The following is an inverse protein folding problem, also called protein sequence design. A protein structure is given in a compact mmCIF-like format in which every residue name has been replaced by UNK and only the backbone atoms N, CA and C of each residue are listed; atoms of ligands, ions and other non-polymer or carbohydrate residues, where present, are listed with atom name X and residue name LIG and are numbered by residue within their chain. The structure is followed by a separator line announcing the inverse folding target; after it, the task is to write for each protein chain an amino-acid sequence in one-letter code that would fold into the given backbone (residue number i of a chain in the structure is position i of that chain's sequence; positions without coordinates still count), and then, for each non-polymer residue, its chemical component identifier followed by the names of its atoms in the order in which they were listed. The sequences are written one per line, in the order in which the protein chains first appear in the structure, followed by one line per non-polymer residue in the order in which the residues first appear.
data_IF_225556726961
#
_entry.id   IF_225556726961
#
_cell.length_a   1.000
_cell.length_b   1.000
_cell.length_c   1.000
_cell.angle_alpha   90.00
_cell.angle_beta   90.00
_cell.angle_gamma   90.00
#
_symmetry.space_group_name_H-M   'P 1'
#
loop_
_entity.id
_entity.type
_entity.pdbx_description
1 polymer ?
#
# COMPACT_ATOMS: atom_id res chain seq x y z
N UNK A 1 32.25 -74.54 -12.11
CA UNK A 1 33.67 -74.26 -12.86
C UNK A 1 33.94 -73.13 -13.22
N UNK A 2 35.33 -72.49 -12.35
CA UNK A 2 36.10 -71.16 -12.58
C UNK A 2 35.26 -70.07 -11.97
N UNK A 3 35.86 -69.42 -10.58
CA UNK A 3 36.10 -68.34 -10.69
C UNK A 3 37.43 -67.36 -11.21
N UNK A 4 37.41 -66.10 -11.97
CA UNK A 4 38.31 -65.59 -12.10
C UNK A 4 38.05 -63.73 -11.91
N UNK A 5 37.92 -62.77 -10.28
CA UNK A 5 39.63 -62.45 -9.81
C UNK A 5 39.44 -61.40 -10.99
N UNK A 6 39.01 -59.91 -10.45
CA UNK A 6 39.63 -58.84 -9.97
C UNK A 6 40.51 -57.44 -10.56
N UNK A 7 40.54 -56.25 -10.57
CA UNK A 7 40.32 -56.05 -9.33
C UNK A 7 40.60 -54.17 -9.58
N UNK A 8 40.18 -53.18 -8.27
CA UNK A 8 40.53 -52.11 -7.96
C UNK A 8 39.56 -51.07 -8.31
N UNK A 9 39.09 -49.81 -7.42
CA UNK A 9 39.65 -49.71 -6.55
C UNK A 9 38.60 -48.42 -5.15
N UNK A 10 38.73 -49.05 -4.08
CA UNK A 10 37.88 -48.15 -3.11
C UNK A 10 38.94 -46.32 -3.35
N UNK A 11 38.25 -45.59 -2.77
CA UNK A 11 38.17 -44.88 -1.65
C UNK A 11 37.26 -44.07 -1.15
N UNK A 12 36.54 -43.91 -0.29
CA UNK A 12 35.78 -42.73 0.52
C UNK A 12 37.24 -41.77 1.61
N UNK A 13 36.10 -41.10 1.90
CA UNK A 13 36.31 -40.04 3.37
C UNK A 13 37.04 -39.08 3.33
N UNK A 14 37.35 -37.84 4.09
CA UNK A 14 36.54 -37.31 4.76
C UNK A 14 37.09 -36.44 5.44
N UNK A 15 36.09 -34.91 5.52
CA UNK A 15 36.29 -34.11 6.59
C UNK A 15 37.68 -33.27 6.83
N UNK A 16 37.68 -32.29 6.92
CA UNK A 16 37.58 -31.26 8.38
C UNK A 16 37.53 -29.98 7.85
N UNK A 17 37.04 -28.97 8.95
CA UNK A 17 36.97 -27.71 9.06
C UNK A 17 37.90 -26.56 9.64
N UNK A 18 37.93 -26.15 8.97
CA UNK A 18 38.21 -24.83 9.83
C UNK A 18 37.81 -23.23 9.31
N UNK A 19 36.95 -22.54 10.54
CA UNK A 19 35.93 -21.30 9.74
C UNK A 19 37.12 -20.24 10.37
N UNK A 20 36.41 -19.09 9.86
CA UNK A 20 36.40 -17.50 10.84
C UNK A 20 35.25 -16.91 9.78
N UNK A 21 34.94 -16.31 11.31
CA UNK A 21 33.36 -15.59 11.38
C UNK A 21 34.04 -14.37 10.88
N UNK A 22 32.95 -13.63 9.86
CA UNK A 22 32.47 -12.47 10.39
C UNK A 22 30.82 -11.98 10.03
N UNK A 23 30.69 -11.81 11.46
CA UNK A 23 29.08 -11.44 11.63
C UNK A 23 28.60 -10.17 10.72
N UNK A 24 27.76 -9.96 9.88
CA UNK A 24 26.84 -8.77 9.79
C UNK A 24 25.83 -9.17 9.68
N UNK A 25 24.95 -9.22 11.12
CA UNK A 25 23.74 -9.51 11.02
C UNK A 25 22.59 -8.00 10.73
N UNK A 26 22.42 -8.30 9.32
CA UNK A 26 21.38 -7.26 9.08
C UNK A 26 19.95 -7.82 10.23
N UNK A 27 19.84 -6.95 11.04
CA UNK A 27 18.04 -6.89 11.83
C UNK A 27 16.99 -6.53 10.62
N UNK A 28 16.75 -8.24 10.36
CA UNK A 28 14.88 -8.15 9.63
C UNK A 28 14.32 -8.47 10.21
N UNK A 29 13.52 -6.99 11.03
CA UNK A 29 12.68 -6.54 12.02
C UNK A 29 11.19 -6.70 10.92
N UNK A 30 10.60 -7.37 10.58
CA UNK A 30 9.42 -7.41 10.75
C UNK A 30 8.89 -8.81 10.53
N UNK A 31 8.57 -9.47 11.87
CA UNK A 31 7.87 -10.80 11.53
C UNK A 31 6.74 -10.66 12.00
N UNK A 32 5.85 -11.34 11.32
CA UNK A 32 4.37 -11.15 10.95
C UNK A 32 4.10 -12.23 12.46
N UNK A 33 3.20 -11.75 13.28
CA UNK A 33 3.20 -12.66 14.42
C UNK A 33 2.20 -13.75 14.10
N UNK A 34 1.50 -13.95 12.69
CA UNK A 34 0.37 -14.83 12.42
C UNK A 34 1.00 -16.19 12.14
N UNK A 35 2.48 -16.27 11.83
CA UNK A 35 2.97 -17.69 11.66
C UNK A 35 3.81 -18.21 13.11
N UNK A 36 3.89 -18.02 14.16
CA UNK A 36 4.52 -18.36 15.53
C UNK A 36 3.81 -19.21 16.21
N UNK A 37 4.13 -20.21 17.13
CA UNK A 37 3.08 -21.13 17.94
C UNK A 37 2.96 -19.76 18.94
N UNK A 38 1.73 -20.22 19.53
CA UNK A 38 0.91 -19.36 20.89
C UNK A 38 2.25 -18.68 22.02
N UNK A 39 3.19 -19.81 22.33
CA UNK A 39 4.19 -19.35 23.23
C UNK A 39 5.32 -18.32 22.60
N UNK A 40 5.74 -18.89 21.24
CA UNK A 40 6.70 -18.07 20.53
C UNK A 40 6.28 -16.62 20.11
N UNK A 41 5.15 -16.61 19.87
CA UNK A 41 4.17 -15.58 19.57
C UNK A 41 4.04 -14.42 20.69
N UNK A 42 4.04 -15.10 22.19
CA UNK A 42 3.72 -14.19 23.52
C UNK A 42 5.45 -13.57 23.27
N UNK A 43 6.53 -14.34 23.51
CA UNK A 43 7.92 -14.07 24.17
C UNK A 43 8.23 -13.03 23.20
N UNK A 44 7.99 -13.16 21.45
CA UNK A 44 8.23 -11.70 20.65
C UNK A 44 7.55 -10.72 20.99
N UNK A 45 6.51 -10.46 21.17
CA UNK A 45 5.68 -9.82 21.77
C UNK A 45 6.36 -8.18 22.79
N UNK A 46 6.75 -9.55 24.40
CA UNK A 46 7.00 -9.31 25.21
C UNK A 46 8.17 -8.43 24.91
N UNK A 47 9.24 -9.02 24.24
CA UNK A 47 10.44 -8.57 23.87
C UNK A 47 10.50 -7.26 23.10
N UNK A 48 9.72 -7.35 22.40
CA UNK A 48 9.40 -5.79 21.40
C UNK A 48 8.97 -4.96 22.34
N UNK A 49 8.10 -4.82 23.40
CA UNK A 49 7.45 -4.06 23.83
C UNK A 49 8.23 -3.83 25.24
N UNK A 50 9.26 -4.21 25.29
CA UNK A 50 9.88 -4.55 26.80
C UNK A 50 10.21 -2.88 27.24
N UNK A 51 10.59 -1.81 26.35
CA UNK A 51 10.82 -0.50 26.57
C UNK A 51 9.60 0.20 26.37
N UNK A 52 8.20 -0.07 26.13
CA UNK A 52 7.11 0.56 26.35
C UNK A 52 7.12 1.46 27.37
N UNK A 53 6.17 2.25 27.73
CA UNK A 53 5.84 3.23 29.29
C UNK A 53 4.26 2.21 29.69
N UNK A 54 4.55 2.10 30.64
CA UNK A 54 3.40 0.77 31.48
C UNK A 54 1.87 1.55 30.85
N UNK A 55 1.24 2.09 30.75
CA UNK A 55 0.21 2.34 30.24
C UNK A 55 0.07 1.81 28.76
N UNK A 56 0.39 2.38 27.82
CA UNK A 56 0.16 1.44 26.49
C UNK A 56 0.51 -0.31 26.82
N UNK A 57 1.47 -0.87 27.59
CA UNK A 57 1.38 -2.33 28.45
C UNK A 57 -0.06 -3.12 28.16
N UNK A 58 -0.22 -2.33 29.22
CA UNK A 58 -1.89 -2.40 30.20
C UNK A 58 -2.77 -2.58 28.88
N UNK A 59 -3.06 -1.99 28.56
CA UNK A 59 -3.71 -1.52 27.25
C UNK A 59 -3.74 -2.89 26.21
N UNK A 60 -2.21 -3.06 25.98
CA UNK A 60 -1.76 -4.45 25.00
C UNK A 60 -2.82 -5.76 25.94
N UNK A 61 -2.29 -5.65 26.99
CA UNK A 61 -2.59 -7.00 27.91
C UNK A 61 -4.25 -6.97 28.04
N UNK A 62 -4.86 -5.64 27.99
CA UNK A 62 -6.45 -5.83 28.42
C UNK A 62 -7.12 -6.13 26.62
N UNK A 63 -6.43 -5.54 25.62
CA UNK A 63 -7.09 -6.35 24.50
C UNK A 63 -6.75 -7.08 23.91
N UNK A 64 -5.23 -7.71 24.55
CA UNK A 64 -4.90 -9.82 24.51
C UNK A 64 -6.30 -10.19 25.03
N UNK A 65 -6.58 -9.53 26.14
CA UNK A 65 -7.37 -10.76 26.97
C UNK A 65 -8.96 -10.85 26.43
N UNK A 66 -9.19 -9.75 25.56
CA UNK A 66 -10.38 -9.68 24.94
C UNK A 66 -10.34 -9.77 23.51
N UNK A 67 -9.53 -9.90 22.79
CA UNK A 67 -9.54 -10.05 21.29
C UNK A 67 -8.52 -10.72 21.18
N UNK A 68 -7.86 -11.66 21.90
CA UNK A 68 -6.85 -12.69 21.42
C UNK A 68 -5.90 -11.95 21.07
N UNK A 69 -4.23 -12.95 20.35
CA UNK A 69 -3.51 -12.08 20.07
C UNK A 69 -3.12 -11.27 19.17
N UNK A 70 -2.24 -10.37 19.05
CA UNK A 70 -2.35 -9.01 18.08
C UNK A 70 -2.01 -9.49 16.44
N UNK A 71 -2.43 -9.20 15.44
CA UNK A 71 -2.34 -9.32 14.35
C UNK A 71 -0.61 -9.18 13.72
N UNK A 72 -0.61 -7.85 14.24
CA UNK A 72 0.78 -7.16 13.77
C UNK A 72 1.56 -6.73 15.37
N UNK A 73 2.92 -6.77 15.20
CA UNK A 73 3.52 -5.98 16.38
C UNK A 73 4.98 -4.75 15.59
N UNK A 74 5.46 -4.26 16.23
CA UNK A 74 6.49 -3.51 15.53
C UNK A 74 7.20 -2.67 16.80
N UNK A 75 8.24 -1.80 16.73
CA UNK A 75 8.21 -1.25 17.48
C UNK A 75 7.56 0.06 17.94
N UNK A 76 6.67 0.43 17.56
CA UNK A 76 6.13 1.64 17.66
C UNK A 76 4.55 1.20 18.27
N UNK A 77 3.98 0.24 17.44
CA UNK A 77 2.87 -0.56 17.27
C UNK A 77 2.28 -1.79 17.77
N UNK A 78 1.12 -1.83 18.76
CA UNK A 78 0.52 -3.39 18.19
C UNK A 78 -0.74 -3.23 17.92
N UNK A 79 -1.03 -4.40 17.01
CA UNK A 79 -2.68 -3.98 16.05
C UNK A 79 -3.26 -5.41 15.85
N UNK A 80 -4.05 -5.16 16.17
CA UNK A 80 -5.55 -6.55 15.72
C UNK A 80 -5.67 -5.73 14.76
N UNK A 81 -6.68 -6.15 13.81
CA UNK A 81 -7.53 -6.43 12.24
C UNK A 81 -8.64 -7.00 12.60
N UNK A 82 -9.65 -6.61 12.10
CA UNK A 82 -10.86 -7.40 11.45
C UNK A 82 -11.64 -8.05 13.16
N UNK A 83 -11.28 -7.21 14.22
CA UNK A 83 -11.53 -8.33 15.29
C UNK A 83 -12.79 -7.53 15.76
N UNK A 84 -14.29 -8.41 16.02
CA UNK A 84 -14.94 -7.36 16.48
C UNK A 84 -16.10 -6.86 15.19
N UNK A 85 -16.50 -5.52 15.80
CA UNK A 85 -17.05 -4.46 14.90
C UNK A 85 -15.85 -3.74 14.36
N UNK A 86 -14.53 -4.15 14.51
CA UNK A 86 -13.34 -2.74 14.29
C UNK A 86 -12.78 -3.29 13.04
N UNK A 87 -12.33 -2.67 12.13
CA UNK A 87 -11.10 -3.08 11.11
C UNK A 87 -10.24 -3.02 12.00
N UNK A 88 -10.20 -2.16 12.60
CA UNK A 88 -8.49 -2.09 13.11
C UNK A 88 -9.04 -1.63 14.58
N UNK A 89 -7.90 -2.48 15.38
CA UNK A 89 -7.57 -1.62 16.85
C UNK A 89 -5.88 -1.42 17.25
N UNK A 90 -5.89 -0.44 17.50
CA UNK A 90 -4.35 -0.26 17.83
C UNK A 90 -3.78 0.66 18.74
N UNK A 91 -2.73 0.02 19.66
CA UNK A 91 -2.04 0.63 20.68
C UNK A 91 -0.47 1.15 20.24
N UNK A 92 -0.30 2.46 20.28
CA UNK A 92 1.13 2.96 20.08
C UNK A 92 1.98 2.93 21.49
N UNK A 93 3.23 3.41 21.29
CA UNK A 93 4.26 3.17 22.02
C UNK A 93 3.95 4.45 22.54
N UNK A 94 3.64 5.33 21.68
CA UNK A 94 3.79 7.13 22.16
C UNK A 94 2.64 7.24 22.80
N UNK A 95 2.76 8.51 23.57
CA UNK A 95 1.75 8.83 24.30
C UNK A 95 1.21 10.31 24.02
N UNK A 96 -0.01 10.51 23.73
CA UNK A 96 -0.51 12.25 23.14
C UNK A 96 -1.11 12.54 24.51
N UNK A 97 -0.52 13.89 24.86
CA UNK A 97 -1.92 14.77 25.97
C UNK A 97 -2.75 14.93 25.43
N UNK A 98 -4.59 14.99 26.16
CA UNK A 98 -5.34 15.08 25.57
C UNK A 98 -6.04 15.23 26.55
N UNK A 99 -6.70 17.21 26.78
CA UNK A 99 -7.68 17.11 27.98
C UNK A 99 -9.32 17.06 27.98
N UNK A 100 -9.25 16.87 27.01
CA UNK A 100 -10.89 16.74 26.55
C UNK A 100 -11.80 14.83 27.24
N UNK A 101 -12.08 14.39 27.89
CA UNK A 101 -13.48 15.59 29.10
C UNK A 101 -12.17 15.97 29.86
N UNK A 102 -11.32 15.41 30.51
CA UNK A 102 -10.35 15.83 31.88
C UNK A 102 -9.36 15.07 31.01
N UNK A 103 -8.03 15.89 31.55
CA UNK A 103 -6.69 15.50 31.01
C UNK A 103 -6.08 13.98 31.11
N UNK A 104 -5.73 13.20 29.96
CA UNK A 104 -5.50 11.85 29.92
C UNK A 104 -4.67 11.38 27.97
N UNK A 105 -4.02 10.40 28.52
CA UNK A 105 -3.36 10.41 27.27
C UNK A 105 -3.58 9.50 26.10
N UNK A 106 -3.45 9.68 24.90
CA UNK A 106 -3.80 9.12 23.50
C UNK A 106 -3.28 8.08 23.68
N UNK A 107 -3.28 6.79 23.26
CA UNK A 107 -2.18 5.40 22.55
C UNK A 107 -2.68 4.59 22.67
N UNK A 108 -4.50 4.64 22.76
CA UNK A 108 -5.36 2.90 22.18
C UNK A 108 -6.15 3.94 21.03
N UNK A 109 -6.31 3.60 19.97
CA UNK A 109 -7.13 3.46 18.98
C UNK A 109 -8.19 2.37 18.57
N UNK A 110 -9.29 2.84 18.31
CA UNK A 110 -10.32 2.06 17.54
C UNK A 110 -11.17 2.40 16.17
N UNK A 111 -10.70 1.64 15.15
CA UNK A 111 -11.21 2.25 14.23
C UNK A 111 -12.36 0.93 13.45
N UNK A 112 -13.57 1.78 13.14
CA UNK A 112 -14.40 1.05 12.25
C UNK A 112 -14.77 1.52 10.66
N UNK A 113 -14.95 0.66 10.13
CA UNK A 113 -15.83 0.76 8.42
C UNK A 113 -16.73 1.67 8.88
N UNK A 114 -16.51 2.83 8.34
CA UNK A 114 -17.84 4.40 8.14
C UNK A 114 -17.76 5.14 7.22
N UNK A 115 -18.56 5.24 6.67
CA UNK A 115 -18.53 6.92 5.45
C UNK A 115 -19.09 7.62 6.16
N UNK A 116 -18.17 8.54 6.21
CA UNK A 116 -18.74 10.17 6.76
C UNK A 116 -18.70 11.39 5.85
N UNK A 117 -20.11 11.83 5.71
CA UNK A 117 -20.63 12.47 4.97
C UNK A 117 -19.73 13.81 4.83
N UNK A 118 -19.19 14.28 3.58
CA UNK A 118 -18.36 15.29 3.56
C UNK A 118 -18.95 16.71 4.38
N UNK A 119 -19.53 16.95 4.63
CA UNK A 119 -20.34 18.25 5.42
C UNK A 119 -20.63 17.97 7.07
N UNK A 120 -20.26 16.74 7.63
CA UNK A 120 -19.95 16.29 8.76
C UNK A 120 -18.60 16.43 9.17
N UNK A 121 -17.45 16.32 8.21
CA UNK A 121 -16.04 16.38 9.14
C UNK A 121 -15.66 17.50 9.84
N UNK A 122 -16.04 19.10 9.86
CA UNK A 122 -15.86 19.79 10.59
C UNK A 122 -16.64 19.70 11.97
N UNK A 123 -17.96 19.38 11.96
CA UNK A 123 -18.70 18.87 13.30
C UNK A 123 -17.70 17.87 13.81
N UNK A 124 -17.11 16.85 13.92
CA UNK A 124 -16.76 15.82 14.34
C UNK A 124 -15.49 16.01 14.50
N UNK A 125 -14.70 17.38 13.54
CA UNK A 125 -13.54 17.60 14.33
C UNK A 125 -13.63 19.19 15.53
N UNK A 126 -14.89 19.72 15.55
CA UNK A 126 -14.88 20.13 16.10
C UNK A 126 -15.72 19.61 17.79
N UNK A 127 -16.03 18.36 17.76
CA UNK A 127 -16.42 17.47 18.64
C UNK A 127 -15.44 16.66 19.53
N UNK A 128 -14.41 16.40 18.78
CA UNK A 128 -13.41 15.56 19.48
C UNK A 128 -11.93 15.78 18.47
N UNK A 129 -10.91 16.67 18.86
CA UNK A 129 -9.66 16.43 18.10
C UNK A 129 -9.01 15.19 17.68
N UNK A 130 -9.40 13.74 18.74
CA UNK A 130 -8.63 12.35 18.77
C UNK A 130 -9.47 11.72 17.46
N UNK A 131 -10.30 12.09 16.93
CA UNK A 131 -11.18 11.58 15.83
C UNK A 131 -10.39 11.67 14.98
N UNK A 132 -10.44 10.64 14.11
CA UNK A 132 -9.74 10.65 12.32
C UNK A 132 -10.64 10.26 11.41
N UNK A 133 -10.69 10.39 10.69
CA UNK A 133 -11.30 10.37 9.27
C UNK A 133 -10.72 9.98 7.94
N UNK A 134 -11.05 8.55 7.75
CA UNK A 134 -10.03 8.58 6.21
C UNK A 134 -11.80 8.05 5.03
N UNK A 135 -11.82 9.02 4.51
CA UNK A 135 -13.09 8.89 3.14
C UNK A 135 -12.48 7.86 2.43
N UNK A 136 -11.39 7.70 1.76
CA UNK A 136 -10.79 7.00 0.75
C UNK A 136 -10.93 5.17 1.24
N UNK A 137 -10.49 5.25 2.57
CA UNK A 137 -10.12 4.06 3.01
C UNK A 137 -11.79 3.35 3.90
N UNK A 138 -12.48 4.46 3.85
CA UNK A 138 -13.68 4.42 4.47
C UNK A 138 -13.88 3.80 6.27
N UNK A 139 -12.76 4.81 6.40
CA UNK A 139 -12.76 4.61 8.27
C UNK A 139 -13.13 5.96 9.03
N UNK A 140 -13.64 5.62 10.00
CA UNK A 140 -13.13 6.50 11.47
C UNK A 140 -13.03 5.87 12.63
N UNK A 141 -11.88 6.83 13.08
CA UNK A 141 -11.72 6.09 14.17
C UNK A 141 -11.68 7.02 15.37
N UNK A 142 -11.42 6.63 16.58
CA UNK A 142 -11.33 7.34 18.00
C UNK A 142 -10.11 6.78 18.70
N UNK A 143 -9.25 7.62 19.53
CA UNK A 143 -8.21 7.40 20.55
C UNK A 143 -7.93 7.92 21.91
N UNK A 144 -7.56 7.61 22.39
CA UNK A 144 -8.09 7.73 23.66
C UNK A 144 -6.94 6.67 24.79
N UNK A 145 -7.10 6.78 25.96
CA UNK A 145 -6.25 5.63 26.65
C UNK A 145 -7.45 4.73 26.94
N UNK A 146 -8.64 4.45 26.77
CA UNK A 146 -9.50 3.66 27.60
C UNK A 146 -10.14 2.82 26.42
N UNK A 147 -10.82 1.70 26.02
CA UNK A 147 -10.99 1.61 25.22
C UNK A 147 -13.27 1.96 25.31
N UNK A 148 -13.74 2.02 26.24
CA UNK A 148 -14.74 2.41 26.67
C UNK A 148 -15.33 3.60 26.03
N UNK A 149 -13.84 4.80 26.33
CA UNK A 149 -13.96 5.83 25.46
C UNK A 149 -14.29 6.16 24.19
N UNK A 150 -13.17 5.22 23.68
CA UNK A 150 -13.01 5.49 22.02
C UNK A 150 -14.52 4.75 21.86
N UNK A 151 -15.19 3.52 22.35
CA UNK A 151 -16.25 3.41 21.63
C UNK A 151 -17.35 4.86 22.39
N UNK A 152 -17.43 5.13 22.89
CA UNK A 152 -18.32 6.57 23.53
C UNK A 152 -17.69 7.49 22.23
N UNK A 153 -16.63 7.67 21.73
CA UNK A 153 -16.40 8.86 20.81
C UNK A 153 -16.84 8.46 19.43
N UNK A 154 -17.23 7.54 18.89
CA UNK A 154 -17.51 6.85 18.03
C UNK A 154 -18.48 6.94 18.01
N UNK A 155 -19.79 6.54 18.88
CA UNK A 155 -20.72 6.51 18.48
C UNK A 155 -21.45 7.97 18.84
N UNK A 156 -21.30 8.97 19.80
CA UNK A 156 -21.54 10.57 19.50
C UNK A 156 -21.49 11.16 18.49
N UNK A 157 -20.03 10.49 17.91
CA UNK A 157 -19.35 10.86 16.38
C UNK A 157 -20.83 10.25 15.64
N UNK A 158 -21.22 9.23 15.32
CA UNK A 158 -22.46 8.68 14.54
C UNK A 158 -24.08 9.18 14.71
N UNK A 159 -24.06 9.75 16.18
CA UNK A 159 -25.13 10.65 16.40
C UNK A 159 -25.02 12.08 15.44
N UNK A 160 -24.04 12.66 15.58
CA UNK A 160 -23.33 14.07 15.21
C UNK A 160 -23.62 13.67 13.54
N UNK A 161 -23.15 12.61 12.85
CA UNK A 161 -23.44 12.48 11.23
C UNK A 161 -24.97 12.25 11.02
N UNK A 162 -25.59 11.69 12.06
CA UNK A 162 -26.88 11.51 11.53
C UNK A 162 -27.96 12.84 12.06
N UNK A 163 -27.43 13.93 12.37
CA UNK A 163 -27.86 14.99 12.98
C UNK A 163 -28.97 14.65 13.85
N UNK A 164 -28.79 13.47 15.15
CA UNK A 164 -28.85 13.69 16.24
C UNK A 164 -29.11 14.43 17.54
N UNK A 165 -27.42 14.89 17.04
CA UNK A 165 -26.80 15.39 18.18
C UNK A 165 -25.92 16.93 17.57
N UNK A 166 -26.43 17.92 18.09
CA UNK A 166 -25.32 18.91 17.59
C UNK A 166 -23.31 18.92 18.64
N UNK A 167 -22.56 19.47 18.05
CA UNK A 167 -21.47 19.02 18.49
C UNK A 167 -21.50 20.17 20.19
N UNK A 168 -22.14 20.79 20.39
CA UNK A 168 -21.94 20.86 21.64
C UNK A 168 -22.51 19.83 22.63
N UNK A 169 -24.04 19.33 22.58
CA UNK A 169 -24.62 18.38 22.96
C UNK A 169 -24.02 17.55 23.24
N UNK A 170 -23.19 16.85 22.24
CA UNK A 170 -21.96 15.66 21.91
C UNK A 170 -21.58 15.75 23.20
N UNK A 171 -20.51 16.37 22.93
CA UNK A 171 -19.55 16.95 24.30
C UNK A 171 -19.92 17.35 25.62
N UNK A 172 -21.40 17.52 25.69
CA UNK A 172 -22.30 17.56 27.38
C UNK A 172 -21.92 16.17 27.44
N UNK A 173 -22.63 15.08 26.91
CA UNK A 173 -23.10 14.24 27.21
C UNK A 173 -21.88 12.93 27.06
N UNK A 174 -20.79 13.32 26.41
CA UNK A 174 -19.18 12.20 26.07
C UNK A 174 -19.43 13.04 28.39
N UNK A 175 -18.91 14.06 28.99
CA UNK A 175 -18.97 14.25 30.04
C UNK A 175 -19.90 13.50 31.02
N UNK A 176 -20.91 13.48 30.59
CA UNK A 176 -22.21 12.74 31.59
C UNK A 176 -21.57 11.22 31.11
N UNK A 177 -21.28 10.49 30.23
CA UNK A 177 -21.10 9.33 30.34
C UNK A 177 -20.04 8.67 30.82
N UNK A 178 -18.79 9.56 30.73
CA UNK A 178 -17.44 9.24 31.60
C UNK A 178 -18.38 9.43 33.05
N UNK A 179 -18.46 10.64 33.60
CA UNK A 179 -18.68 10.37 35.22
C UNK A 179 -19.86 9.28 35.36
N UNK A 180 -20.78 8.92 34.73
CA UNK A 180 -21.39 7.94 35.09
C UNK A 180 -20.63 5.82 34.92
N UNK A 181 -20.25 6.34 34.41
CA UNK A 181 -18.45 4.93 34.09
C UNK A 181 -18.14 5.09 35.12
N UNK A 182 -17.22 6.02 35.55
CA UNK A 182 -16.52 5.85 37.01
C UNK A 182 -17.45 6.23 38.29
N UNK A 183 -18.88 6.20 38.03
CA UNK A 183 -19.59 5.79 39.11
C UNK A 183 -19.62 4.23 39.17
N UNK A 184 -19.35 3.46 38.42
CA UNK A 184 -19.87 2.40 38.03
C UNK A 184 -21.05 1.82 37.12
N UNK A 185 -21.94 2.68 36.56
CA UNK A 185 -22.82 2.50 35.39
C UNK A 185 -22.89 1.98 34.63
N UNK A 186 -21.63 1.84 34.12
CA UNK A 186 -21.54 1.24 32.94
C UNK A 186 -22.34 1.66 31.40
N UNK A 187 -22.60 3.10 31.33
CA UNK A 187 -23.56 3.24 30.23
C UNK A 187 -23.26 2.31 28.70
N UNK A 188 -24.51 2.47 28.31
CA UNK A 188 -24.64 1.62 26.78
C UNK A 188 -23.30 2.35 25.73
N UNK A 189 -23.75 3.64 25.92
CA UNK A 189 -22.37 4.23 24.92
C UNK A 189 -20.59 3.61 25.23
N UNK A 190 -20.64 3.62 26.53
CA UNK A 190 -19.12 3.29 26.33
C UNK A 190 -18.91 1.54 26.56
N UNK A 191 -20.02 1.05 26.87
CA UNK A 191 -19.68 -0.68 26.70
C UNK A 191 -19.97 -1.36 25.09
N UNK A 192 -20.35 -0.43 24.03
CA UNK A 192 -20.88 -0.65 22.80
C UNK A 192 -20.96 0.10 21.97
N UNK A 193 -20.77 -0.30 20.49
CA UNK A 193 -21.19 0.65 19.23
C UNK A 193 -22.44 0.47 19.47
N UNK A 194 -23.40 1.53 19.29
CA UNK A 194 -24.72 2.12 18.84
C UNK A 194 -25.55 1.73 17.75
N UNK A 195 -24.46 1.94 16.67
CA UNK A 195 -24.56 1.33 15.16
C UNK A 195 -23.91 0.01 15.06
N UNK A 196 -24.26 -0.22 13.76
CA UNK A 196 -23.38 -1.49 12.92
C UNK A 196 -22.52 -0.59 11.78
N UNK A 197 -21.24 -0.65 11.97
CA UNK A 197 -20.18 -0.42 11.12
C UNK A 197 -20.93 -0.74 9.78
N UNK A 198 -20.21 0.13 8.69
CA UNK A 198 -20.69 0.15 7.20
C UNK A 198 -20.08 -1.14 6.83
N UNK A 199 -20.00 -1.60 5.95
CA UNK A 199 -19.65 -3.04 4.86
C UNK A 199 -18.60 -1.92 4.45
N UNK A 200 -17.23 -2.80 4.03
CA UNK A 200 -16.11 -2.13 3.45
C UNK A 200 -16.32 -1.22 1.97
N UNK A 201 -17.28 -2.12 0.97
CA UNK A 201 -17.43 -1.51 0.04
C UNK A 201 -18.70 -0.52 0.17
N UNK A 202 -19.66 -0.28 1.33
CA UNK A 202 -19.86 0.84 1.36
C UNK A 202 -19.53 2.01 1.91
N UNK A 203 -18.65 1.84 2.86
CA UNK A 203 -17.71 2.55 3.57
C UNK A 203 -16.86 3.54 2.83
N UNK A 204 -16.12 3.08 1.76
CA UNK A 204 -15.05 3.75 1.02
C UNK A 204 -15.95 4.78 0.29
N UNK A 205 -15.16 5.48 0.40
CA UNK A 205 -15.36 6.94 -0.90
C UNK A 205 -14.38 7.28 -1.59
N UNK A 206 -13.56 6.44 -2.46
CA UNK A 206 -13.15 7.00 -3.20
C UNK A 206 -12.95 7.70 -4.11
N UNK A 207 -11.92 8.59 -4.16
CA UNK A 207 -12.33 9.88 -5.31
C UNK A 207 -11.55 9.63 -6.80
N UNK A 208 -12.64 10.34 -7.13
CA UNK A 208 -12.57 10.30 -8.94
C UNK A 208 -11.67 10.99 -9.88
N UNK A 209 -11.33 10.51 -10.71
CA UNK A 209 -10.03 10.92 -11.46
C UNK A 209 -10.66 11.96 -12.32
N UNK A 210 -9.89 13.39 -12.35
CA UNK A 210 -10.79 14.63 -13.09
C UNK A 210 -10.05 14.97 -14.30
N UNK A 211 -8.78 14.42 -14.58
CA UNK A 211 -8.23 14.55 -15.64
C UNK A 211 -8.70 13.28 -17.13
N UNK A 212 -9.23 14.38 -17.85
CA UNK A 212 -9.80 13.64 -19.01
C UNK A 212 -9.39 12.58 -19.82
N UNK A 213 -10.05 11.75 -20.10
CA UNK A 213 -9.77 10.12 -20.77
C UNK A 213 -9.02 9.23 -19.65
N UNK A 214 -8.29 10.24 -18.55
CA UNK A 214 -8.18 8.90 -17.61
C UNK A 214 -8.40 7.61 -17.22
N UNK A 215 -7.22 6.47 -16.96
CA UNK A 215 -7.64 5.27 -17.07
C UNK A 215 -8.89 5.05 -15.65
N UNK A 216 -10.27 4.40 -15.75
CA UNK A 216 -11.36 4.22 -14.96
C UNK A 216 -10.80 2.57 -14.33
N UNK A 217 -10.90 2.44 -12.92
CA UNK A 217 -10.73 1.02 -12.39
C UNK A 217 -11.68 0.21 -13.26
N UNK A 218 -11.41 -1.08 -13.37
CA UNK A 218 -12.38 -2.35 -13.96
C UNK A 218 -12.60 -2.78 -12.47
N UNK A 219 -14.56 -2.93 -12.06
CA UNK A 219 -15.19 -3.57 -11.15
C UNK A 219 -15.65 -4.91 -11.73
N UNK A 220 -15.90 -5.48 -10.85
CA UNK A 220 -16.14 -7.02 -11.05
C UNK A 220 -18.25 -7.28 -11.95
N UNK A 221 -18.45 -5.38 -11.88
CA UNK A 221 -19.97 -5.99 -12.75
C UNK A 221 -19.32 -5.38 -14.05
N UNK A 222 -18.17 -5.00 -14.34
CA UNK A 222 -17.44 -3.91 -15.47
C UNK A 222 -16.50 -4.83 -16.33
N UNK A 223 -16.96 -5.37 -17.30
CA UNK A 223 -16.19 -6.90 -17.87
C UNK A 223 -14.89 -5.91 -18.73
N UNK A 224 -14.42 -5.01 -18.68
CA UNK A 224 -13.67 -4.32 -19.02
C UNK A 224 -12.47 -4.52 -20.10
N UNK A 225 -12.49 -5.38 -20.73
CA UNK A 225 -11.91 -6.00 -22.17
C UNK A 225 -11.56 -5.73 -23.00
N UNK A 226 -10.66 -5.72 -24.10
CA UNK A 226 -10.49 -5.77 -25.59
C UNK A 226 -9.84 -4.00 -25.07
N UNK A 227 -10.14 -3.11 -26.14
CA UNK A 227 -9.50 -1.82 -26.58
C UNK A 227 -9.61 -1.08 -25.46
N UNK A 228 -10.40 -1.02 -24.80
CA UNK A 228 -10.13 -0.98 -23.43
C UNK A 228 -8.73 -0.80 -22.21
N UNK A 229 -8.56 -2.42 -22.17
CA UNK A 229 -7.61 -2.67 -21.39
C UNK A 229 -6.59 -2.49 -22.10
N UNK A 230 -6.65 -2.69 -23.52
CA UNK A 230 -5.37 -2.51 -24.67
C UNK A 230 -4.76 -0.88 -24.29
N UNK A 231 -5.49 0.21 -23.90
CA UNK A 231 -5.51 1.58 -23.60
C UNK A 231 -4.53 1.65 -22.07
N UNK A 232 -5.21 0.72 -21.52
CA UNK A 232 -5.08 0.92 -19.66
C UNK A 232 -3.66 -0.18 -19.90
N UNK A 233 -3.07 -1.06 -20.93
CA UNK A 233 -1.61 -1.60 -21.21
C UNK A 233 -0.80 -0.59 -21.04
N UNK A 234 -1.07 0.36 -22.55
CA UNK A 234 -0.12 1.27 -22.99
C UNK A 234 0.32 2.48 -22.06
N UNK A 235 -0.83 2.93 -21.30
CA UNK A 235 -0.89 3.80 -20.22
C UNK A 235 0.15 3.58 -19.86
N UNK A 236 -0.19 2.54 -18.28
CA UNK A 236 0.79 1.33 -17.87
C UNK A 236 2.37 1.26 -17.99
N UNK A 237 2.78 0.88 -19.24
CA UNK A 237 3.75 1.15 -19.65
C UNK A 237 4.35 2.51 -19.73
N UNK A 238 3.88 3.67 -20.59
CA UNK A 238 4.34 4.75 -20.44
C UNK A 238 4.71 5.33 -18.72
N UNK A 239 3.73 5.22 -18.42
CA UNK A 239 3.96 5.67 -16.97
C UNK A 239 5.09 5.03 -15.94
N UNK A 240 5.19 3.70 -16.18
CA UNK A 240 6.25 2.88 -16.26
C UNK A 240 7.57 3.63 -16.07
N UNK A 241 8.10 4.06 -17.80
CA UNK A 241 9.22 4.57 -18.14
C UNK A 241 9.28 5.89 -17.99
N UNK A 242 8.35 6.92 -17.71
CA UNK A 242 7.92 8.19 -17.39
C UNK A 242 9.04 7.64 -15.54
N UNK A 243 8.53 7.24 -14.82
CA UNK A 243 8.89 6.71 -13.71
C UNK A 243 9.98 6.69 -13.60
N UNK A 244 10.75 5.68 -14.57
CA UNK A 244 12.58 5.56 -14.24
C UNK A 244 13.18 6.39 -14.86
N UNK A 245 12.78 7.12 -16.08
CA UNK A 245 13.64 8.04 -16.76
C UNK A 245 13.30 9.50 -15.91
N UNK A 246 12.36 10.05 -14.96
CA UNK A 246 12.47 10.45 -14.13
C UNK A 246 13.53 10.84 -12.74
N UNK A 247 13.52 9.31 -12.85
CA UNK A 247 14.76 8.98 -11.36
C UNK A 247 15.88 8.74 -12.25
N UNK A 248 16.15 8.84 -13.37
CA UNK A 248 17.51 8.81 -14.02
C UNK A 248 18.03 10.59 -13.84
N UNK A 249 16.84 11.14 -14.04
CA UNK A 249 16.98 12.76 -14.20
C UNK A 249 17.58 13.07 -12.70
N UNK A 250 17.39 12.99 -11.42
CA UNK A 250 17.87 13.05 -10.32
C UNK A 250 18.96 12.28 -9.85
N UNK A 251 19.79 11.93 -10.43
CA UNK A 251 21.19 11.03 -10.32
C UNK A 251 21.96 12.03 -11.18
N UNK A 252 23.35 11.72 -10.46
CA UNK A 252 24.33 12.10 -10.79
C UNK A 252 24.76 11.04 -12.24
N UNK A 253 24.46 11.27 -12.98
CA UNK A 253 24.76 10.87 -14.28
C UNK A 253 25.27 11.37 -15.76
N UNK A 254 25.85 10.54 -16.68
CA UNK A 254 26.47 11.04 -18.05
C UNK A 254 25.50 11.79 -18.05
N UNK A 255 26.14 12.67 -19.65
CA UNK A 255 24.61 13.52 -20.02
C UNK A 255 24.40 13.02 -21.32
N UNK A 256 25.12 11.20 -21.62
CA UNK A 256 23.89 10.64 -22.76
C UNK A 256 22.98 10.28 -22.36
N UNK A 257 22.90 9.63 -20.77
CA UNK A 257 21.74 9.12 -20.25
C UNK A 257 20.69 10.02 -19.71
N UNK A 258 21.51 11.48 -19.47
CA UNK A 258 20.52 12.41 -18.46
C UNK A 258 19.95 12.72 -19.86
N UNK A 259 20.71 12.84 -20.99
CA UNK A 259 19.49 13.24 -22.54
C UNK A 259 18.88 12.46 -22.80
N UNK A 260 19.02 10.85 -22.53
CA UNK A 260 18.13 10.04 -22.80
C UNK A 260 17.23 9.56 -22.17
N UNK A 261 17.28 9.95 -20.45
CA UNK A 261 16.16 10.05 -19.76
C UNK A 261 14.88 11.18 -20.12
N UNK A 262 15.84 12.19 -20.36
CA UNK A 262 14.35 13.41 -20.35
C UNK A 262 13.81 13.49 -21.85
N UNK A 263 14.55 12.88 -23.10
CA UNK A 263 13.97 12.31 -23.85
C UNK A 263 12.49 11.31 -24.01
N UNK A 264 12.74 10.15 -23.32
CA UNK A 264 12.06 9.57 -22.97
C UNK A 264 10.71 9.88 -21.81
N UNK A 265 11.32 10.69 -20.80
CA UNK A 265 9.98 11.70 -20.33
C UNK A 265 9.60 12.21 -20.93
N UNK A 266 9.73 12.81 -21.69
CA UNK A 266 8.28 13.74 -22.38
C UNK A 266 7.68 12.66 -24.08
N UNK A 267 8.39 12.35 -24.47
CA UNK A 267 7.98 11.16 -25.13
C UNK A 267 6.82 10.51 -24.72
N UNK A 268 7.28 9.52 -23.59
CA UNK A 268 5.99 8.26 -22.80
C UNK A 268 4.74 9.33 -22.24
N UNK A 269 5.09 10.74 -21.93
CA UNK A 269 4.50 11.70 -21.54
C UNK A 269 3.16 11.87 -22.81
N UNK A 270 3.77 12.51 -24.00
CA UNK A 270 3.08 12.57 -24.91
C UNK A 270 2.52 11.09 -25.19
N UNK A 271 2.75 10.16 -25.48
CA UNK A 271 2.10 8.96 -26.18
C UNK A 271 0.82 8.84 -24.85
N UNK A 272 1.56 9.07 -23.41
CA UNK A 272 -0.06 9.00 -22.49
C UNK A 272 -0.75 9.73 -22.88
N UNK A 273 -0.59 11.09 -23.09
CA UNK A 273 -1.93 11.88 -22.86
C UNK A 273 -2.19 12.07 -24.96
N UNK A 274 -1.41 11.48 -25.89
CA UNK A 274 -2.00 10.90 -26.98
C UNK A 274 -3.40 9.63 -27.33
N UNK A 275 -2.98 9.00 -25.87
CA UNK A 275 -3.93 7.71 -25.97
C UNK A 275 -4.83 8.22 -25.04
N UNK A 276 -4.97 8.96 -23.88
CA UNK A 276 -6.42 9.56 -23.30
C UNK A 276 -6.95 10.28 -24.07
N UNK A 277 -6.93 11.15 -25.22
CA UNK A 277 -7.52 11.77 -25.83
C UNK A 277 -8.12 10.82 -27.02
N UNK A 278 -7.16 9.79 -27.51
CA UNK A 278 -7.57 8.67 -28.13
C UNK A 278 -8.90 8.11 -27.35
N UNK A 279 -8.88 7.69 -26.52
CA UNK A 279 -10.14 6.94 -25.55
C UNK A 279 -11.08 8.03 -25.92
N UNK A 280 -10.87 9.46 -25.38
CA UNK A 280 -12.04 10.30 -25.24
C UNK A 280 -12.58 10.68 -27.13
N UNK A 281 -11.88 10.40 -28.05
CA UNK A 281 -12.49 10.46 -29.32
C UNK A 281 -13.22 8.97 -29.61
N UNK A 282 -12.95 8.10 -29.44
CA UNK A 282 -13.59 6.77 -29.75
C UNK A 282 -15.02 6.19 -28.53
N UNK A 283 -15.18 7.19 -27.85
CA UNK A 283 -16.08 7.22 -26.50
C UNK A 283 -15.78 5.91 -25.48
N UNK A 284 -14.14 5.73 -25.14
CA UNK A 284 -14.21 4.35 -24.55
C UNK A 284 -12.70 5.12 -23.72
N UNK A 285 -13.08 4.87 -22.14
CA UNK A 285 -12.07 5.22 -21.25
C UNK A 285 -11.27 3.99 -21.19
N UNK A 286 -9.92 4.43 -21.35
CA UNK A 286 -8.77 2.98 -20.80
C UNK A 286 -9.45 2.48 -19.71
N UNK A 287 -9.35 1.18 -19.03
CA UNK A 287 -9.28 0.15 -18.37
C UNK A 287 -8.16 0.39 -17.31
N UNK A 288 -8.37 0.43 -16.05
CA UNK A 288 -7.08 -0.53 -14.99
C UNK A 288 -7.66 -2.01 -14.36
N UNK A 289 -7.31 -2.49 -15.14
CA UNK A 289 -7.72 -3.98 -14.70
C UNK A 289 -6.79 -4.74 -13.99
N UNK A 290 -6.64 -5.80 -13.43
CA UNK A 290 -6.02 -6.88 -12.96
C UNK A 290 -4.40 -7.00 -13.78
N UNK A 291 -4.52 -7.06 -14.69
CA UNK A 291 -3.04 -7.11 -15.95
C UNK A 291 -2.70 -5.84 -16.09
N UNK A 292 -3.33 -4.51 -16.76
CA UNK A 292 -2.97 -3.46 -16.25
C UNK A 292 -2.16 -2.93 -14.93
N UNK A 293 -2.84 -3.52 -13.78
CA UNK A 293 -2.25 -3.16 -12.14
C UNK A 293 -0.79 -3.87 -12.30
N UNK A 294 -0.39 -5.37 -12.63
CA UNK A 294 0.11 -5.87 -12.80
C UNK A 294 1.25 -5.39 -13.38
N UNK A 295 1.23 -4.97 -14.54
CA UNK A 295 2.37 -3.76 -15.46
C UNK A 295 2.71 -3.07 -14.64
N UNK A 296 1.93 -1.90 -13.61
CA UNK A 296 2.35 -1.06 -12.93
C UNK A 296 2.98 -1.51 -11.93
N UNK A 297 2.72 -2.54 -10.85
CA UNK A 297 3.65 -3.30 -10.07
C UNK A 297 4.97 -3.72 -10.99
N UNK A 298 5.25 -4.26 -11.88
CA UNK A 298 6.30 -4.88 -12.39
C UNK A 298 7.48 -3.75 -12.65
N UNK A 299 6.77 -2.20 -13.27
CA UNK A 299 7.73 -1.26 -13.00
C UNK A 299 7.96 -0.98 -11.58
N UNK A 300 7.35 -0.92 -10.80
CA UNK A 300 7.34 -0.47 -9.23
C UNK A 300 8.44 -1.27 -8.81
N UNK A 301 8.16 -2.39 -8.98
CA UNK A 301 9.52 -3.85 -8.53
C UNK A 301 10.93 -3.29 -9.17
N UNK A 302 10.52 -2.97 -10.41
CA UNK A 302 12.12 -2.51 -11.54
C UNK A 302 12.61 -1.24 -10.98
N UNK A 303 12.57 -0.16 -10.92
CA UNK A 303 12.49 0.75 -10.12
C UNK A 303 13.27 0.30 -8.75
N UNK A 304 12.36 -0.10 -7.68
CA UNK A 304 13.43 -0.67 -6.72
C UNK A 304 14.25 -1.67 -6.22
N UNK A 305 14.61 -1.93 -7.66
CA UNK A 305 15.83 -2.31 -7.89
C UNK A 305 17.22 -0.77 -8.31
N UNK A 306 16.79 -0.19 -9.05
CA UNK A 306 17.41 0.89 -9.83
C UNK A 306 17.79 2.04 -8.72
N UNK A 307 16.64 1.75 -7.76
CA UNK A 307 16.77 3.77 -6.98
C UNK A 307 17.92 3.43 -5.53
N UNK A 308 18.08 2.23 -5.34
CA UNK A 308 19.71 2.23 -4.05
C UNK A 308 20.99 2.55 -5.21
N UNK A 309 21.00 2.56 -6.05
CA UNK A 309 22.02 2.10 -7.35
C UNK A 309 22.66 3.68 -7.60
N UNK A 310 24.14 3.68 -7.51
CA UNK A 310 24.43 5.46 -8.24
C UNK A 310 25.83 5.48 -8.94
N UNK A 311 25.70 6.39 -9.55
CA UNK A 311 26.70 6.73 -10.51
C UNK A 311 26.90 5.57 -11.50
N UNK A 312 27.75 4.63 -12.03
CA UNK A 312 28.38 4.20 -13.15
C UNK A 312 27.30 2.90 -13.23
N UNK A 313 26.96 2.02 -11.81
CA UNK A 313 26.49 0.89 -11.31
C UNK A 313 24.64 1.25 -11.71
N UNK A 314 24.47 2.78 -11.68
CA UNK A 314 22.87 2.65 -11.67
C UNK A 314 23.15 3.17 -13.15
N UNK A 315 23.70 3.56 -13.95
CA UNK A 315 24.15 3.96 -15.36
C UNK A 315 23.57 2.79 -16.04
N UNK A 316 24.74 1.34 -16.11
CA UNK A 316 24.43 0.60 -16.75
C UNK A 316 23.38 -0.31 -15.92
N UNK A 317 22.55 -0.10 -15.14
CA UNK A 317 21.44 -1.07 -14.47
C UNK A 317 20.59 -0.49 -15.87
N UNK A 318 20.57 0.82 -15.59
CA UNK A 318 19.44 1.62 -15.97
C UNK A 318 19.25 1.49 -17.78
N UNK A 319 20.52 1.14 -18.59
CA UNK A 319 20.08 1.73 -19.90
C UNK A 319 19.86 0.27 -20.26
N UNK A 320 20.43 -0.78 -19.29
CA UNK A 320 20.29 -2.76 -19.42
C UNK A 320 18.62 -2.63 -19.09
N UNK A 321 18.14 -1.92 -17.90
CA UNK A 321 17.06 -2.02 -17.64
C UNK A 321 15.91 -1.72 -19.11
N UNK A 322 16.27 -0.71 -19.55
CA UNK A 322 15.41 0.34 -20.46
C UNK A 322 15.49 -1.12 -22.03
N UNK A 323 16.73 -0.92 -22.10
CA UNK A 323 17.04 -1.93 -23.86
C UNK A 323 15.86 -3.38 -22.93
N UNK A 324 15.83 -4.44 -22.19
CA UNK A 324 15.07 -5.09 -21.68
C UNK A 324 13.54 -4.96 -21.95
N UNK A 325 13.47 -3.85 -21.46
CA UNK A 325 11.51 -3.83 -21.06
C UNK A 325 11.45 -2.70 -22.34
N UNK A 326 12.02 -2.10 -23.58
CA UNK A 326 11.45 -1.75 -24.78
C UNK A 326 11.61 -3.42 -25.73
N UNK A 327 12.05 -4.13 -25.65
CA UNK A 327 12.02 -5.68 -26.27
C UNK A 327 11.05 -5.90 -25.68
N UNK A 328 10.68 -6.28 -24.66
CA UNK A 328 9.42 -6.43 -24.30
C UNK A 328 8.32 -5.97 -24.41
N UNK A 329 8.52 -4.77 -24.35
CA UNK A 329 7.40 -4.22 -24.94
C UNK A 329 6.70 -4.38 -26.34
N UNK A 330 7.86 -3.97 -27.23
CA UNK A 330 8.18 -3.95 -28.89
C UNK A 330 6.89 -5.84 -28.98
N UNK A 331 7.39 -6.78 -27.77
CA UNK A 331 6.72 -7.44 -28.00
C UNK A 331 5.38 -8.47 -28.08
N UNK A 332 5.29 -7.51 -27.00
CA UNK A 332 3.77 -7.07 -26.40
C UNK A 332 2.97 -6.35 -27.70
N UNK A 333 3.59 -5.56 -28.14
CA UNK A 333 2.50 -4.23 -28.91
C UNK A 333 2.51 -5.24 -30.34
N UNK A 334 3.40 -6.42 -30.88
CA UNK A 334 3.36 -6.74 -32.44
C UNK A 334 2.67 -8.12 -32.03
N UNK A 335 2.94 -8.94 -30.94
CA UNK A 335 2.18 -10.00 -30.89
C UNK A 335 0.88 -9.90 -30.31
N UNK A 336 0.26 -9.14 -29.49
CA UNK A 336 -1.04 -9.37 -28.15
C UNK A 336 -1.91 -7.90 -29.06
N UNK A 337 -1.12 -6.98 -28.84
CA UNK A 337 -2.04 -5.49 -28.52
C UNK A 337 -2.44 -4.93 -29.60
N UNK A 338 -1.70 -5.59 -30.94
CA UNK A 338 -2.00 -4.73 -32.08
C UNK A 338 -2.86 -5.61 -33.00
N UNK A 339 -3.04 -7.21 -32.64
CA UNK A 339 -3.79 -8.35 -32.86
C UNK A 339 -4.73 -8.25 -32.50
N UNK A 340 -5.22 -8.08 -31.12
CA UNK A 340 -6.25 -8.18 -30.51
C UNK A 340 -6.92 -6.43 -30.41
N UNK A 341 -6.85 -5.32 -31.08
CA UNK A 341 -7.54 -4.19 -31.24
C UNK A 341 -7.81 -4.29 -32.23
N UNK A 342 -9.39 -3.69 -31.78
CA UNK A 342 -10.77 -3.75 -32.71
C UNK A 342 -10.90 -2.40 -33.57
N UNK A 343 -10.52 -1.09 -32.25
CA UNK A 343 -10.48 -0.14 -33.21
C UNK A 343 -9.49 0.33 -34.22
N UNK A 344 -9.78 0.78 -35.70
CA UNK A 344 -8.50 1.21 -36.42
C UNK A 344 -8.12 2.13 -35.84
N UNK A 345 -8.42 3.22 -35.38
CA UNK A 345 -7.54 4.34 -34.49
C UNK A 345 -7.00 4.00 -33.58
N UNK A 346 -7.40 3.20 -32.38
CA UNK A 346 -6.23 2.30 -31.69
C UNK A 346 -4.98 1.67 -32.14
N UNK A 347 -5.48 1.04 -33.45
CA UNK A 347 -4.44 -0.17 -34.66
C UNK A 347 -3.35 1.49 -34.90
N UNK A 348 -4.01 2.19 -35.28
CA UNK A 348 -2.95 3.39 -35.87
C UNK A 348 -2.03 3.70 -34.98
N UNK A 349 -2.73 4.08 -33.86
CA UNK A 349 -2.17 3.98 -32.71
C UNK A 349 -0.82 3.98 -31.97
N UNK A 350 -1.09 2.80 -31.59
CA UNK A 350 -0.25 1.01 -31.51
C UNK A 350 1.12 1.23 -32.43
N UNK A 351 0.55 1.52 -33.74
CA UNK A 351 1.69 1.67 -34.76
C UNK A 351 2.72 2.57 -34.80
N UNK A 352 2.50 3.78 -34.37
CA UNK A 352 2.99 4.69 -33.83
C UNK A 352 3.93 4.28 -32.65
N UNK A 353 2.74 4.07 -31.51
CA UNK A 353 3.93 3.93 -30.56
C UNK A 353 4.68 2.87 -30.59
N UNK A 354 4.72 1.84 -31.51
CA UNK A 354 5.66 0.88 -31.57
C UNK A 354 6.50 1.60 -32.02
N UNK A 355 6.51 2.15 -33.35
CA UNK A 355 8.10 3.12 -34.17
C UNK A 355 8.89 3.93 -33.15
N UNK A 356 8.19 4.52 -32.38
CA UNK A 356 8.83 5.54 -31.38
C UNK A 356 9.82 4.39 -30.17
N UNK A 357 8.73 3.54 -29.74
CA UNK A 357 9.44 2.58 -28.84
C UNK A 357 10.54 1.81 -29.42
N UNK A 358 10.50 1.23 -30.96
CA UNK A 358 11.91 0.90 -31.28
C UNK A 358 13.19 1.86 -31.52
N UNK A 359 12.37 3.02 -31.60
CA UNK A 359 13.69 4.34 -31.50
C UNK A 359 14.56 4.60 -30.35
N UNK A 360 13.90 4.57 -29.44
CA UNK A 360 14.18 4.65 -27.86
C UNK A 360 15.09 3.20 -27.92
N UNK A 361 14.72 1.83 -27.81
CA UNK A 361 15.71 1.21 -27.90
C UNK A 361 16.90 1.17 -28.37
N UNK A 362 17.17 1.12 -29.71
CA UNK A 362 18.10 1.56 -30.59
C UNK A 362 18.81 3.10 -29.94
N UNK A 363 18.59 3.91 -29.60
CA UNK A 363 19.01 5.36 -28.31
C UNK A 363 19.66 4.29 -27.38
N UNK A 364 19.11 3.55 -26.50
CA UNK A 364 19.71 3.11 -25.61
C UNK A 364 20.80 1.82 -25.92
N UNK A 365 20.64 1.09 -26.62
CA UNK A 365 21.66 0.28 -27.54
C UNK A 365 22.82 1.04 -27.86
N UNK A 366 22.53 2.48 -28.06
CA UNK A 366 23.93 2.76 -28.65
C UNK A 366 24.65 3.95 -27.91
N UNK A 367 24.03 3.98 -26.23
CA UNK A 367 24.59 4.62 -25.24
C UNK A 367 25.35 2.88 -24.71
N UNK A 368 24.81 1.95 -24.52
CA UNK A 368 25.21 1.13 -23.74
C UNK A 368 26.56 0.88 -24.36
N UNK A 369 26.85 0.88 -25.77
CA UNK A 369 27.99 0.33 -26.16
C UNK A 369 29.26 1.67 -26.18
N UNK A 370 28.72 2.73 -25.46
CA UNK A 370 29.90 3.51 -24.26
C UNK A 370 29.70 3.74 -23.19
N UNK A 371 29.21 2.82 -22.55
CA UNK A 371 28.73 2.96 -20.86
C UNK A 371 30.10 2.55 -20.10
#
# INVERSE_FOLDING_TARGET
MKLIIGPSLLLLASTLLIGCSSSHKAKKSNATVASMSKEGSKEALDETIASWPSRPKLAIQQMMDKYGPPTEVSEAAVIWRDVGDYKRIMVTKTEIPHDFPMPHMDFLEHTVSYMVPADKADELLAFDGSITINKTAGEMSARCDLEGHNILTLNLANDIVKNNKGVKEARTEFGKNVVADFAGQHPAYVEKLQFKPHSPMKAAFPDVAVIAGSPVRATASTNMKGDAEIMGKVLAVDLNEVLAASTATKKDVSKPVMDYANMLQMEHAKNQKATMMLGQKIGMKPADTKAVDELKKKGANELSMLVPLKGEEFEKAYIAGMIKDHNAVLAMIDNELIPAAQSKDLKSHLKMTRDHVAMHLEKAKEIEKNL
#
